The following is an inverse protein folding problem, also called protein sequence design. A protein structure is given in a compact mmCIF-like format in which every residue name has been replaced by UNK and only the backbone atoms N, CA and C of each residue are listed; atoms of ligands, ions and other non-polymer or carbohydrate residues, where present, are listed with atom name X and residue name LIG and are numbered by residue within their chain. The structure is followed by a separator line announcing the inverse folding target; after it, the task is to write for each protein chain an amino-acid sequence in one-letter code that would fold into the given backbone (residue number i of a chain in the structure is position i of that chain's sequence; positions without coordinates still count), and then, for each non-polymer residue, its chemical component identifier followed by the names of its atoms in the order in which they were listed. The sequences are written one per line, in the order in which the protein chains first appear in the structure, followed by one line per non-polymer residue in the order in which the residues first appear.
data_IF_525758670146
#
_entry.id   IF_525758670146
#
_cell.length_a   1.000
_cell.length_b   1.000
_cell.length_c   1.000
_cell.angle_alpha   90.00
_cell.angle_beta   90.00
_cell.angle_gamma   90.00
#
_symmetry.space_group_name_H-M   'P 1'
#
loop_
_entity.id
_entity.type
_entity.pdbx_description
1 polymer ?
#
# COMPACT_ATOMS: atom_id res chain seq x y z
N UNK A 1 -20.41 4.65 11.95
CA UNK A 1 -21.31 4.77 10.53
C UNK A 1 -19.69 4.34 9.87
N UNK A 2 -19.56 2.92 9.23
CA UNK A 2 -18.51 2.77 8.19
C UNK A 2 -18.82 3.23 6.46
N UNK A 3 -17.80 4.25 6.28
CA UNK A 3 -17.31 4.61 4.36
C UNK A 3 -17.95 3.52 3.71
N UNK A 4 -18.80 3.58 2.86
CA UNK A 4 -19.01 2.07 2.13
C UNK A 4 -18.01 2.76 1.19
N UNK A 5 -16.54 2.07 0.65
CA UNK A 5 -15.90 1.97 -0.14
C UNK A 5 -16.45 1.28 -1.97
N UNK A 6 -17.01 2.25 -2.13
CA UNK A 6 -17.74 2.32 -3.63
C UNK A 6 -16.60 1.84 -4.49
N UNK A 7 -16.58 0.87 -5.87
CA UNK A 7 -15.70 1.74 -6.67
C UNK A 7 -15.19 2.90 -7.18
N UNK A 8 -16.51 3.93 -7.08
CA UNK A 8 -16.46 5.66 -7.39
C UNK A 8 -15.89 6.19 -6.06
N UNK A 9 -16.05 6.04 -5.07
CA UNK A 9 -15.64 6.32 -3.92
C UNK A 9 -13.80 6.18 -3.35
N UNK A 10 -13.79 4.74 -3.65
CA UNK A 10 -11.95 4.63 -4.00
C UNK A 10 -11.43 5.01 -5.28
N UNK A 11 -12.30 5.19 -6.65
CA UNK A 11 -11.12 6.34 -7.34
C UNK A 11 -11.41 7.75 -7.00
N UNK A 12 -12.23 8.12 -6.40
CA UNK A 12 -12.07 9.55 -5.74
C UNK A 12 -10.79 9.96 -4.59
N UNK A 13 -11.33 9.01 -4.03
CA UNK A 13 -9.91 8.97 -2.72
C UNK A 13 -8.68 9.16 -3.61
N UNK A 14 -8.29 7.74 -4.74
CA UNK A 14 -7.06 7.97 -5.49
C UNK A 14 -6.66 9.35 -6.27
N UNK A 15 -7.64 9.83 -6.89
CA UNK A 15 -7.41 11.02 -7.19
C UNK A 15 -7.39 12.09 -6.41
N UNK A 16 -7.98 12.19 -5.13
CA UNK A 16 -7.78 13.39 -4.65
C UNK A 16 -6.62 13.34 -3.97
N UNK A 17 -5.92 12.45 -3.38
CA UNK A 17 -4.56 12.08 -2.96
C UNK A 17 -3.43 11.31 -3.72
N UNK A 18 -3.62 11.80 -4.95
CA UNK A 18 -2.27 11.41 -6.38
C UNK A 18 -1.17 12.33 -5.59
N UNK A 19 -0.22 11.83 -5.28
CA UNK A 19 1.02 11.72 -4.75
C UNK A 19 1.24 11.62 -3.55
N UNK A 20 0.27 10.92 -3.18
CA UNK A 20 0.18 10.34 -1.27
C UNK A 20 1.08 9.56 -1.57
N UNK A 21 2.08 9.44 -0.26
CA UNK A 21 3.23 8.40 -0.47
C UNK A 21 3.10 7.72 1.28
N UNK A 22 3.22 6.51 1.69
CA UNK A 22 3.09 6.28 2.95
C UNK A 22 3.99 4.79 2.81
N UNK A 23 5.19 4.68 3.90
CA UNK A 23 5.58 4.01 4.05
C UNK A 23 5.27 2.85 5.59
N UNK A 24 5.12 1.27 5.66
CA UNK A 24 4.79 0.40 6.72
C UNK A 24 6.24 -0.32 6.48
N UNK A 25 6.72 -0.50 7.87
CA UNK A 25 7.57 -1.21 8.82
C UNK A 25 7.34 -2.57 9.14
N UNK A 26 7.76 -3.71 8.64
CA UNK A 26 7.46 -5.14 9.03
C UNK A 26 8.80 -5.42 10.14
N UNK A 27 9.15 -5.70 11.34
CA UNK A 27 9.92 -5.84 11.40
C UNK A 27 10.11 -7.20 12.49
N UNK A 28 10.06 -8.78 12.35
CA UNK A 28 10.14 -10.23 12.69
C UNK A 28 11.47 -10.77 13.49
N UNK A 29 11.37 -11.55 14.30
CA UNK A 29 12.87 -11.82 14.94
C UNK A 29 13.79 -12.45 13.63
N UNK A 30 13.23 -12.87 12.37
CA UNK A 30 14.13 -13.36 11.28
C UNK A 30 13.70 -12.69 9.89
N UNK A 31 12.85 -11.84 9.88
CA UNK A 31 12.30 -10.87 8.31
C UNK A 31 12.30 -9.82 8.99
N UNK A 32 12.61 -8.79 7.62
CA UNK A 32 12.44 -7.52 8.26
C UNK A 32 11.61 -6.82 6.26
N UNK A 33 10.81 -6.35 6.31
CA UNK A 33 9.64 -5.63 5.18
C UNK A 33 9.85 -4.26 5.11
N UNK A 34 10.00 -4.05 4.48
CA UNK A 34 9.48 -2.12 4.24
C UNK A 34 8.67 -2.57 2.90
N UNK A 35 7.18 -2.30 3.18
CA UNK A 35 6.09 -1.61 2.42
C UNK A 35 5.94 -0.46 1.89
N UNK A 36 6.55 0.65 0.51
CA UNK A 36 6.06 1.47 0.41
C UNK A 36 4.91 1.83 -0.33
N UNK A 37 4.33 2.83 -0.35
CA UNK A 37 2.95 2.62 -0.67
C UNK A 37 3.16 4.10 -1.73
N UNK A 38 2.88 4.05 -2.94
CA UNK A 38 2.47 5.85 -3.91
C UNK A 38 0.72 5.41 -4.43
N UNK A 39 0.46 6.55 -4.31
CA UNK A 39 -0.79 6.77 -5.02
C UNK A 39 -0.45 7.86 -6.61
N UNK A 40 -0.38 7.95 -7.54
CA UNK A 40 0.23 8.41 -8.62
C UNK A 40 -1.05 7.99 -10.04
N UNK A 41 -1.20 8.62 -10.88
CA UNK A 41 -2.46 8.71 -11.85
C UNK A 41 -3.78 7.84 -11.55
N UNK A 42 -3.91 8.16 -10.14
CA UNK A 42 -5.59 7.32 -9.31
C UNK A 42 -4.83 6.19 -9.32
N UNK A 43 -4.07 5.46 -8.91
CA UNK A 43 -3.46 3.95 -9.42
C UNK A 43 -2.59 3.95 -8.12
N UNK A 44 -2.84 3.06 -7.18
CA UNK A 44 -1.73 2.40 -6.06
C UNK A 44 -0.78 1.90 -6.72
N UNK A 45 0.50 2.34 -6.50
CA UNK A 45 1.77 1.91 -6.91
C UNK A 45 2.25 1.26 -5.03
N UNK A 46 2.59 -0.19 -5.03
CA UNK A 46 3.37 -0.94 -4.11
C UNK A 46 4.65 -1.80 -4.32
N UNK A 47 5.45 -0.91 -3.60
CA UNK A 47 6.94 -1.69 -3.93
C UNK A 47 7.16 -2.03 -2.71
N UNK A 48 7.14 -3.28 -1.99
CA UNK A 48 7.74 -4.58 -1.12
C UNK A 48 9.00 -5.07 -1.13
N UNK A 49 10.18 -4.43 0.25
CA UNK A 49 11.64 -4.59 -0.11
C UNK A 49 11.64 -5.52 1.22
N UNK A 50 12.92 -6.37 1.56
CA UNK A 50 13.39 -6.83 2.43
C UNK A 50 14.10 -8.16 2.68
N UNK A 51 14.26 -7.75 3.38
CA UNK A 51 15.28 -9.17 3.97
C UNK A 51 14.76 -9.77 4.75
N UNK A 52 15.10 -11.95 4.70
CA UNK A 52 15.06 -12.49 5.74
C UNK A 52 16.14 -13.49 5.92
N UNK A 53 16.13 -14.16 6.94
CA UNK A 53 17.00 -14.80 7.74
C UNK A 53 18.05 -15.83 6.59
N UNK A 54 17.48 -16.04 5.82
CA UNK A 54 18.50 -16.63 5.14
C UNK A 54 19.19 -15.95 4.38
N UNK A 55 20.44 -16.17 4.67
CA UNK A 55 21.63 -15.62 3.82
C UNK A 55 21.42 -15.33 2.53
N UNK A 56 21.74 -14.19 1.73
CA UNK A 56 21.20 -14.09 0.57
C UNK A 56 20.01 -13.61 0.38
N UNK A 57 19.34 -13.66 1.23
CA UNK A 57 17.81 -13.70 0.46
C UNK A 57 16.83 -12.17 0.74
N UNK A 58 17.03 -11.41 -0.12
CA UNK A 58 16.14 -10.10 -0.22
C UNK A 58 15.43 -10.29 -1.47
N UNK A 59 14.56 -9.27 -1.66
CA UNK A 59 13.55 -9.41 -2.27
C UNK A 59 12.93 -7.68 -2.68
N UNK A 60 12.79 -7.36 -3.51
CA UNK A 60 12.59 -5.88 -4.15
C UNK A 60 11.41 -6.38 -5.00
N UNK A 61 10.31 -5.94 -4.73
CA UNK A 61 9.07 -6.41 -5.41
C UNK A 61 8.67 -5.08 -5.70
N UNK A 62 8.02 -4.72 -6.89
CA UNK A 62 7.05 -3.50 -7.43
C UNK A 62 6.05 -3.97 -8.25
N UNK A 63 4.59 -3.29 -7.56
CA UNK A 63 3.83 -3.70 -8.36
C UNK A 63 2.64 -2.98 -8.40
N UNK A 64 1.88 -2.77 -9.49
CA UNK A 64 0.66 -2.12 -9.30
C UNK A 64 -0.80 -2.69 -8.60
N UNK A 65 -1.16 -2.43 -7.55
CA UNK A 65 -2.29 -2.79 -6.96
C UNK A 65 -3.34 -2.89 -7.70
N UNK A 66 -4.10 -4.25 -7.56
CA UNK A 66 -5.17 -4.61 -8.39
C UNK A 66 -6.64 -3.94 -7.47
N UNK A 67 -7.90 -3.97 -7.90
CA UNK A 67 -9.02 -3.38 -7.51
C UNK A 67 -9.58 -3.68 -5.44
N UNK A 68 -9.13 -4.95 -5.39
CA UNK A 68 -9.03 -5.66 -4.05
C UNK A 68 -7.58 -5.42 -3.24
N UNK A 69 -6.50 -5.37 -3.85
CA UNK A 69 -5.17 -4.89 -2.94
C UNK A 69 -5.74 -3.39 -2.29
N UNK A 70 -5.86 -2.42 -3.60
CA UNK A 70 -6.58 -0.83 -3.21
C UNK A 70 -7.44 -0.41 -2.43
N UNK A 71 -8.96 -1.18 -2.35
CA UNK A 71 -9.91 -1.26 -1.42
C UNK A 71 -9.22 -1.90 0.23
N UNK A 72 -8.17 -2.89 0.44
CA UNK A 72 -7.73 -3.21 1.55
C UNK A 72 -7.08 -2.17 2.03
N UNK A 73 -6.00 -1.73 1.23
CA UNK A 73 -5.16 -0.19 1.50
C UNK A 73 -6.05 0.87 1.82
N UNK A 74 -6.65 1.46 0.91
CA UNK A 74 -8.11 2.45 1.16
C UNK A 74 -8.68 2.05 2.52
N UNK A 75 -8.91 0.95 2.95
CA UNK A 75 -10.25 0.50 4.09
C UNK A 75 -8.94 0.77 5.05
N UNK A 76 -7.72 0.19 5.08
CA UNK A 76 -6.78 0.31 6.79
C UNK A 76 -6.41 1.96 6.28
N UNK A 77 -6.17 2.13 5.61
CA UNK A 77 -5.80 4.03 5.67
C UNK A 77 -6.56 5.04 5.76
N UNK A 78 -7.86 4.41 5.78
CA UNK A 78 -8.83 5.68 5.62
C UNK A 78 -9.03 6.65 6.50
N UNK A 79 -8.49 6.86 7.84
CA UNK A 79 -8.64 7.91 8.62
C UNK A 79 -6.92 8.76 8.41
N UNK A 80 -6.15 7.94 7.88
CA UNK A 80 -4.91 8.95 7.36
C UNK A 80 -5.49 9.93 5.76
N UNK A 81 -6.12 9.24 5.30
CA UNK A 81 -6.55 9.81 3.57
C UNK A 81 -7.94 10.57 3.66
N UNK A 82 -8.71 11.14 4.93
CA UNK A 82 -9.60 11.78 5.49
C UNK A 82 -10.12 12.80 6.32
#
# INVERSE_FOLDING_TARGET
MGLRLTKAVRQQLLDDNDGFTTSTYYEGRNFREQRDYSIEDGELHIRARGETSWADSHFDDEWVADEEETHRFLYRHKNELI
#
